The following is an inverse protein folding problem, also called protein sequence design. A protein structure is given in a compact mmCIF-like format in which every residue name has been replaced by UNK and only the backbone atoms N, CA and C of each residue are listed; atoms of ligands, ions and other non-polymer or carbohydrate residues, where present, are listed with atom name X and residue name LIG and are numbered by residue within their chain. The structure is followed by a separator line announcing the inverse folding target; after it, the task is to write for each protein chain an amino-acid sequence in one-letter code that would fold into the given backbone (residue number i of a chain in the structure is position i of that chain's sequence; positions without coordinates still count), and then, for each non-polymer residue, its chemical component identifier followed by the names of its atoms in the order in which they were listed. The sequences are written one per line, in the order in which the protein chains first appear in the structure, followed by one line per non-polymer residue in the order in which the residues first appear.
data_IF_056945250430
#
_entry.id   IF_056945250430
#
_cell.length_a   1.000
_cell.length_b   1.000
_cell.length_c   1.000
_cell.angle_alpha   90.00
_cell.angle_beta   90.00
_cell.angle_gamma   90.00
#
_symmetry.space_group_name_H-M   'P 1'
#
loop_
_entity.id
_entity.type
_entity.pdbx_description
1 polymer ?
#
# COMPACT_ATOMS: atom_id res chain seq x y z
N UNK A 1 2.48 -23.37 15.24
CA UNK A 1 3.24 -22.67 14.23
C UNK A 1 2.45 -23.04 13.09
N UNK A 2 2.57 -21.97 12.19
CA UNK A 2 2.19 -21.66 11.12
C UNK A 2 3.24 -22.06 10.33
N UNK A 3 3.54 -23.07 9.49
CA UNK A 3 4.75 -23.19 8.70
C UNK A 3 4.92 -21.81 8.07
N UNK A 4 5.92 -20.66 8.02
CA UNK A 4 6.02 -19.70 7.53
C UNK A 4 6.79 -20.11 5.73
N UNK A 5 5.78 -19.65 4.80
CA UNK A 5 5.78 -20.31 3.93
C UNK A 5 6.60 -19.29 2.71
N UNK A 6 8.09 -19.26 3.19
CA UNK A 6 8.81 -17.79 2.83
C UNK A 6 8.59 -17.74 1.37
N UNK A 7 8.63 -16.92 0.92
CA UNK A 7 9.09 -16.48 -0.91
C UNK A 7 9.51 -15.55 -0.71
N UNK A 8 10.28 -15.48 -2.66
CA UNK A 8 11.24 -14.15 -2.55
C UNK A 8 10.59 -13.63 -4.25
N UNK A 9 10.35 -12.26 -3.54
CA UNK A 9 10.33 -11.02 -5.26
C UNK A 9 10.94 -10.30 -5.51
N UNK A 10 11.20 -10.35 -7.02
CA UNK A 10 12.12 -9.05 -7.14
C UNK A 10 11.78 -8.13 -8.12
N UNK A 11 12.14 -7.12 -8.10
CA UNK A 11 11.44 -5.93 -9.18
C UNK A 11 12.52 -4.69 -9.84
N UNK A 12 12.34 -4.33 -10.22
CA UNK A 12 13.35 -3.16 -10.95
C UNK A 12 12.10 -2.41 -11.18
N UNK A 13 12.20 -0.73 -10.80
CA UNK A 13 10.94 0.36 -11.27
C UNK A 13 11.81 1.30 -10.90
N UNK A 14 12.77 2.13 -11.67
CA UNK A 14 13.26 3.16 -11.12
C UNK A 14 14.50 2.93 -10.17
N UNK A 15 14.93 4.35 -9.76
CA UNK A 15 15.45 3.86 -8.38
C UNK A 15 14.43 3.60 -6.95
N UNK A 16 15.42 2.87 -6.26
CA UNK A 16 14.85 1.89 -5.57
C UNK A 16 14.77 2.51 -4.54
N UNK A 17 14.91 3.42 -4.23
CA UNK A 17 14.34 4.39 -2.63
C UNK A 17 12.97 4.18 -2.70
N UNK A 18 12.45 4.74 -3.71
CA UNK A 18 11.10 4.77 -3.84
C UNK A 18 10.29 3.50 -3.98
N UNK A 19 10.71 2.52 -4.27
CA UNK A 19 10.48 1.25 -4.29
C UNK A 19 10.16 0.71 -3.27
N UNK A 20 10.98 0.60 -1.83
CA UNK A 20 11.24 0.03 -0.75
C UNK A 20 9.80 0.81 -0.23
N UNK A 21 9.12 1.79 0.10
CA UNK A 21 8.07 2.14 1.05
C UNK A 21 7.08 1.46 0.63
N UNK A 22 6.26 1.23 -0.78
CA UNK A 22 5.36 0.92 -0.93
C UNK A 22 5.16 -0.70 -0.65
N UNK A 23 5.77 -1.36 0.12
CA UNK A 23 6.19 -3.12 0.39
C UNK A 23 6.52 -3.05 1.79
N UNK A 24 6.94 -1.83 1.85
CA UNK A 24 7.55 -1.92 3.84
C UNK A 24 6.22 -1.97 4.08
N UNK A 25 6.03 -2.64 5.80
CA UNK A 25 5.17 -2.77 6.96
C UNK A 25 3.94 -3.48 6.07
N UNK A 26 4.47 -3.78 5.10
CA UNK A 26 2.50 -4.67 4.44
C UNK A 26 2.52 -6.23 5.64
N UNK A 27 1.17 -6.06 5.83
CA UNK A 27 1.25 -8.11 6.51
C UNK A 27 1.70 -8.51 5.65
N UNK A 28 2.52 -9.15 6.42
CA UNK A 28 3.13 -10.78 5.52
C UNK A 28 3.97 -10.29 4.72
N UNK A 29 4.76 -8.87 4.33
CA UNK A 29 6.04 -8.84 4.02
C UNK A 29 7.10 -8.90 5.09
N UNK A 30 8.10 -9.47 5.04
CA UNK A 30 8.85 -9.90 5.76
C UNK A 30 10.06 -8.85 6.01
N UNK A 31 10.91 -8.51 4.37
CA UNK A 31 11.75 -7.72 4.47
C UNK A 31 11.85 -7.17 3.03
N UNK A 32 12.26 -6.03 2.84
CA UNK A 32 12.59 -5.56 1.77
C UNK A 32 13.75 -4.93 1.69
N UNK A 33 14.88 -4.77 0.44
CA UNK A 33 15.86 -4.76 0.41
C UNK A 33 16.61 -4.25 -0.90
N UNK A 34 16.75 -3.08 -1.02
CA UNK A 34 17.61 -2.69 -2.21
C UNK A 34 18.84 -3.05 -3.01
N UNK A 35 19.24 -3.10 -4.26
CA UNK A 35 20.68 -4.01 -4.46
C UNK A 35 20.59 -3.69 -6.37
N UNK A 36 21.15 -4.70 -6.54
CA UNK A 36 21.46 -4.33 -8.25
C UNK A 36 21.46 -6.22 -8.54
N UNK A 37 20.24 -6.16 -9.68
CA UNK A 37 20.69 -7.01 -10.76
C UNK A 37 20.51 -6.94 -12.35
N UNK A 38 20.68 -8.01 -12.89
CA UNK A 38 19.67 -7.73 -14.54
C UNK A 38 21.37 -7.92 -14.89
N UNK A 39 22.98 -7.72 -14.91
CA UNK A 39 23.75 -6.72 -15.33
C UNK A 39 24.84 -8.17 -15.18
N UNK A 40 26.27 -8.00 -15.54
CA UNK A 40 27.24 -8.94 -16.30
C UNK A 40 28.08 -8.77 -14.96
N UNK A 41 28.49 -7.32 -14.43
CA UNK A 41 29.70 -6.98 -13.01
C UNK A 41 29.38 -7.57 -12.30
N UNK A 42 30.15 -8.36 -11.86
CA UNK A 42 30.23 -9.11 -10.34
C UNK A 42 30.21 -8.03 -8.90
N UNK A 43 29.86 -7.97 -7.85
CA UNK A 43 29.59 -7.20 -7.13
C UNK A 43 30.05 -5.40 -7.14
N UNK A 44 28.77 -5.13 -8.03
CA UNK A 44 28.70 -3.94 -8.69
C UNK A 44 28.68 -2.67 -7.33
N UNK A 45 29.31 -1.19 -7.42
CA UNK A 45 29.12 -0.47 -6.75
C UNK A 45 28.31 0.61 -7.14
N UNK A 46 27.01 1.35 -6.31
CA UNK A 46 26.35 2.17 -6.86
C UNK A 46 26.77 3.27 -7.95
N UNK A 47 28.02 4.04 -7.44
CA UNK A 47 28.53 4.25 -8.74
C UNK A 47 29.07 3.92 -10.05
N UNK A 48 29.14 2.67 -10.10
CA UNK A 48 29.26 1.68 -11.43
C UNK A 48 28.16 1.36 -11.64
N UNK A 49 27.14 1.12 -10.71
CA UNK A 49 25.66 1.07 -11.61
C UNK A 49 25.16 2.44 -12.30
N UNK A 50 25.22 3.29 -11.66
CA UNK A 50 24.39 4.64 -12.27
C UNK A 50 25.70 5.18 -13.35
N UNK A 51 27.02 4.31 -14.07
CA UNK A 51 27.65 4.77 -15.05
C UNK A 51 27.09 4.06 -16.36
N UNK A 52 25.62 3.69 -16.05
CA UNK A 52 25.41 2.60 -17.28
C UNK A 52 26.19 1.44 -17.79
N UNK A 53 27.20 1.14 -17.17
CA UNK A 53 28.08 -0.01 -17.85
C UNK A 53 28.18 -1.55 -17.25
N UNK A 54 27.51 -1.28 -16.09
CA UNK A 54 27.38 -3.10 -15.39
C UNK A 54 26.42 -3.40 -16.22
N UNK A 55 25.53 -3.07 -16.93
CA UNK A 55 24.01 -3.71 -17.03
C UNK A 55 23.25 -4.10 -16.04
N UNK A 56 23.29 -3.62 -14.91
CA UNK A 56 22.65 -3.64 -13.93
C UNK A 56 21.27 -2.83 -13.83
N UNK A 57 20.50 -3.23 -13.27
CA UNK A 57 19.49 -2.48 -12.67
C UNK A 57 19.25 -1.99 -11.57
N UNK A 58 18.76 -1.09 -10.94
CA UNK A 58 18.52 -0.86 -9.61
C UNK A 58 17.11 -1.43 -9.06
N UNK A 59 17.16 -2.33 -7.87
CA UNK A 59 15.61 -3.91 -7.77
C UNK A 59 15.91 -3.32 -6.59
N UNK A 60 14.40 -4.10 -6.02
CA UNK A 60 14.09 -4.23 -4.67
C UNK A 60 13.98 -5.78 -4.61
N UNK A 61 14.33 -6.59 -3.62
CA UNK A 61 14.15 -8.17 -3.27
C UNK A 61 13.10 -7.72 -1.99
N UNK A 62 12.14 -8.66 -2.27
CA UNK A 62 11.35 -8.32 -1.22
C UNK A 62 10.91 -10.12 -1.04
N UNK A 63 11.10 -10.24 0.76
CA UNK A 63 10.78 -11.75 1.55
C UNK A 63 9.34 -11.38 1.97
N UNK A 64 8.25 -12.08 1.74
CA UNK A 64 6.98 -12.51 2.21
C UNK A 64 6.39 -13.61 2.10
N UNK A 65 5.58 -13.65 2.77
CA UNK A 65 4.22 -14.99 3.39
C UNK A 65 3.28 -15.03 2.25
N UNK A 66 3.43 -15.44 0.91
CA UNK A 66 2.72 -15.60 -0.09
C UNK A 66 0.72 -16.10 0.54
N UNK A 67 0.69 -16.92 1.73
CA UNK A 67 -0.34 -16.90 1.97
C UNK A 67 -0.90 -15.52 2.63
N UNK A 68 -0.30 -14.44 3.27
CA UNK A 68 -0.88 -13.31 3.79
C UNK A 68 -0.59 -12.33 2.95
N UNK A 69 0.23 -12.17 2.11
CA UNK A 69 0.80 -11.75 0.87
C UNK A 69 0.72 -11.90 -0.35
N UNK A 70 -0.03 -12.19 -1.15
CA UNK A 70 0.08 -13.08 -2.38
C UNK A 70 0.88 -12.57 -3.61
N UNK A 71 1.56 -13.31 -4.88
CA UNK A 71 2.38 -12.53 -5.43
C UNK A 71 2.02 -11.51 -6.46
N UNK A 72 0.45 -12.00 -6.68
CA UNK A 72 -0.66 -10.69 -7.72
C UNK A 72 -0.87 -9.57 -6.96
N UNK A 73 -0.90 -9.58 -5.36
CA UNK A 73 -0.98 -8.06 -4.52
C UNK A 73 0.62 -7.57 -5.20
N UNK A 74 1.72 -8.41 -4.66
CA UNK A 74 3.21 -7.28 -5.39
C UNK A 74 3.45 -6.97 -6.49
N UNK A 75 2.76 -7.66 -7.31
CA UNK A 75 2.68 -6.88 -9.28
C UNK A 75 1.32 -5.48 -9.03
N UNK A 76 0.13 -5.87 -8.26
CA UNK A 76 -0.66 -4.91 -8.01
C UNK A 76 0.09 -3.57 -7.74
N UNK A 77 0.77 -3.93 -6.54
CA UNK A 77 1.22 -2.07 -6.46
C UNK A 77 2.60 -1.69 -6.94
N UNK A 78 3.11 -3.09 -7.16
CA UNK A 78 4.66 -2.43 -8.31
C UNK A 78 4.11 -1.99 -9.82
N UNK A 79 2.85 -2.38 -10.35
CA UNK A 79 2.22 -1.35 -11.45
C UNK A 79 1.95 -0.17 -11.19
N UNK A 80 1.33 0.18 -10.00
CA UNK A 80 1.09 1.03 -9.83
C UNK A 80 2.15 2.38 -9.62
N UNK A 81 3.69 1.71 -8.76
CA UNK A 81 4.77 2.60 -9.10
C UNK A 81 5.39 3.04 -9.72
N UNK A 82 5.36 2.70 -10.90
CA UNK A 82 6.33 2.57 -12.35
C UNK A 82 5.08 3.07 -13.54
N UNK A 83 6.11 3.90 -14.82
CA UNK A 83 5.18 4.21 -15.76
C UNK A 83 5.83 2.82 -16.08
N UNK A 84 4.75 1.63 -16.71
CA UNK A 84 4.98 0.49 -17.53
C UNK A 84 4.87 0.52 -18.78
N UNK A 85 4.94 1.97 -19.86
CA UNK A 85 4.79 2.42 -20.92
C UNK A 85 6.43 2.66 -21.19
N UNK A 86 7.19 3.05 -20.35
CA UNK A 86 8.55 4.07 -20.75
C UNK A 86 9.87 2.44 -20.56
N UNK A 87 11.00 2.55 -22.06
CA UNK A 87 12.09 2.03 -22.09
C UNK A 87 12.79 2.94 -21.76
N UNK A 88 13.20 3.44 -21.12
CA UNK A 88 14.06 5.13 -21.35
C UNK A 88 14.76 4.96 -20.00
N UNK A 89 13.89 4.27 -18.49
CA UNK A 89 14.28 4.96 -17.51
C UNK A 89 12.92 5.21 -16.42
N UNK A 90 12.21 5.73 -15.58
CA UNK A 90 11.50 6.20 -14.66
C UNK A 90 11.38 7.30 -14.47
N UNK A 91 10.30 7.95 -14.33
CA UNK A 91 10.26 9.54 -14.58
C UNK A 91 11.57 10.14 -14.72
N UNK A 92 12.10 11.47 -14.23
CA UNK A 92 13.06 12.13 -14.36
C UNK A 92 14.84 10.98 -14.11
N UNK A 93 14.29 9.80 -13.80
CA UNK A 93 15.64 8.62 -13.52
C UNK A 93 15.84 8.06 -14.71
N UNK A 94 16.86 8.71 -15.66
CA UNK A 94 16.73 8.12 -17.12
C UNK A 94 18.09 7.29 -17.20
N UNK A 95 18.21 6.03 -17.91
CA UNK A 95 19.44 5.42 -17.92
C UNK A 95 18.81 3.75 -17.74
N UNK A 96 20.15 3.33 -18.01
CA UNK A 96 19.74 1.79 -18.42
C UNK A 96 19.93 1.27 -16.86
N UNK A 97 20.04 1.82 -15.74
CA UNK A 97 19.93 1.42 -14.61
C UNK A 97 18.55 1.96 -14.05
N UNK A 98 17.86 2.31 -14.71
CA UNK A 98 16.23 2.78 -13.85
C UNK A 98 15.34 1.90 -14.71
N UNK A 99 15.57 1.44 -15.67
CA UNK A 99 14.73 0.83 -16.24
C UNK A 99 13.81 -0.48 -15.67
N UNK A 100 12.43 -0.65 -16.20
CA UNK A 100 11.80 -1.63 -15.53
C UNK A 100 11.60 -2.65 -15.68
N UNK A 101 11.73 -3.87 -14.50
CA UNK A 101 11.83 -5.08 -15.03
C UNK A 101 11.13 -5.78 -13.87
N UNK A 102 10.29 -7.15 -14.06
CA UNK A 102 10.33 -8.44 -13.40
C UNK A 102 10.91 -9.76 -13.57
N UNK A 103 11.80 -9.81 -12.36
CA UNK A 103 12.73 -11.18 -12.23
C UNK A 103 11.88 -12.26 -11.67
N UNK A 104 11.67 -12.96 -12.09
CA UNK A 104 10.60 -14.20 -11.81
C UNK A 104 11.53 -15.44 -11.37
N UNK A 105 11.63 -16.00 -10.05
CA UNK A 105 12.18 -17.14 -9.42
C UNK A 105 11.64 -18.01 -9.52
N UNK A 106 10.54 -18.24 -10.10
CA UNK A 106 9.94 -19.81 -10.96
C UNK A 106 8.99 -19.62 -11.86
N UNK A 107 8.28 -20.73 -11.99
CA UNK A 107 7.41 -20.89 -13.01
C UNK A 107 5.89 -20.13 -12.86
N UNK A 108 5.45 -19.79 -11.60
CA UNK A 108 4.46 -19.70 -11.23
C UNK A 108 4.29 -18.07 -11.31
N UNK A 109 5.25 -17.26 -10.51
CA UNK A 109 5.72 -16.12 -10.72
C UNK A 109 5.80 -15.52 -12.09
N UNK A 110 6.19 -16.38 -13.16
CA UNK A 110 6.83 -15.70 -14.61
C UNK A 110 5.11 -16.32 -15.01
N UNK A 111 4.31 -16.85 -14.64
CA UNK A 111 2.80 -16.76 -15.45
C UNK A 111 1.92 -15.89 -14.64
N UNK A 112 2.47 -15.69 -13.55
CA UNK A 112 0.95 -14.31 -12.50
C UNK A 112 1.48 -13.08 -12.87
N UNK A 113 3.10 -12.84 -13.46
CA UNK A 113 3.88 -11.82 -13.83
C UNK A 113 3.00 -11.49 -15.41
N UNK A 114 2.69 -12.53 -16.18
CA UNK A 114 2.16 -12.40 -17.75
C UNK A 114 0.72 -11.93 -17.79
N UNK A 115 0.34 -12.40 -16.83
CA UNK A 115 -0.98 -12.36 -16.60
C UNK A 115 -1.35 -11.09 -16.10
N UNK A 116 -0.84 -10.84 -15.00
CA UNK A 116 -1.57 -9.17 -14.71
C UNK A 116 -0.83 -8.44 -15.45
N UNK A 117 0.24 -8.67 -16.56
CA UNK A 117 0.65 -7.76 -17.99
C UNK A 117 -0.79 -7.58 -18.50
N UNK A 118 -0.90 -8.81 -19.02
CA UNK A 118 -2.07 -8.81 -20.07
C UNK A 118 -3.84 -7.84 -19.30
N UNK A 119 -3.33 -8.01 -18.44
CA UNK A 119 -4.99 -7.32 -17.56
C UNK A 119 -4.57 -6.03 -17.51
N UNK A 120 -3.26 -5.75 -17.67
CA UNK A 120 -2.99 -3.89 -17.76
C UNK A 120 -3.37 -3.55 -19.11
N UNK A 121 -2.81 -4.55 -19.84
CA UNK A 121 -3.30 -4.28 -20.91
C UNK A 121 -4.13 -4.05 -21.60
N UNK A 122 -5.18 -4.47 -21.18
CA UNK A 122 -6.38 -4.91 -21.40
C UNK A 122 -7.70 -3.95 -20.73
N UNK A 123 -7.21 -3.29 -19.83
CA UNK A 123 -7.62 -2.61 -19.05
C UNK A 123 -7.87 -0.91 -19.43
N UNK A 124 -7.21 -0.66 -20.78
CA UNK A 124 -6.89 0.46 -21.39
C UNK A 124 -6.90 2.25 -20.43
N UNK A 125 -5.57 1.20 -19.82
CA UNK A 125 -4.88 2.67 -18.84
C UNK A 125 -4.15 3.50 -19.09
N UNK A 126 -3.77 2.65 -20.10
CA UNK A 126 -2.41 3.34 -20.85
C UNK A 126 -2.55 3.59 -22.47
N UNK A 127 -2.61 4.14 -23.17
CA UNK A 127 -2.84 4.08 -24.36
C UNK A 127 -1.13 3.59 -25.53
N UNK A 128 0.01 3.28 -24.76
CA UNK A 128 0.88 3.06 -25.16
C UNK A 128 1.23 1.21 -24.55
N UNK A 129 1.75 0.65 -25.40
CA UNK A 129 2.08 -0.54 -24.90
C UNK A 129 2.88 -0.56 -23.96
N UNK A 130 3.00 -1.93 -22.85
CA UNK A 130 3.56 -2.07 -21.46
C UNK A 130 4.40 -2.86 -22.09
N UNK A 131 5.83 -2.20 -21.78
CA UNK A 131 7.49 -2.56 -22.20
C UNK A 131 8.16 -2.87 -21.07
N UNK A 132 7.16 -3.48 -19.92
CA UNK A 132 8.28 -3.54 -18.75
C UNK A 132 8.77 -5.13 -18.98
N UNK A 133 9.92 -5.68 -18.93
CA UNK A 133 10.47 -7.16 -19.44
C UNK A 133 9.97 -7.71 -17.81
N UNK A 134 10.07 -9.08 -18.31
CA UNK A 134 9.74 -9.99 -17.60
C UNK A 134 10.70 -11.37 -17.68
N UNK A 135 11.73 -11.20 -16.91
CA UNK A 135 12.60 -11.92 -17.25
C UNK A 135 13.47 -12.97 -15.94
N UNK A 136 13.92 -13.67 -16.17
CA UNK A 136 14.31 -14.52 -14.84
C UNK A 136 15.09 -14.41 -14.09
N UNK A 137 15.12 -14.39 -12.86
CA UNK A 137 16.03 -13.66 -11.85
C UNK A 137 17.56 -13.94 -12.24
N UNK A 138 18.80 -13.06 -11.84
CA UNK A 138 19.87 -13.17 -11.86
C UNK A 138 20.72 -13.02 -10.43
N UNK A 139 21.87 -13.08 -10.34
CA UNK A 139 22.12 -12.63 -9.10
C UNK A 139 22.25 -11.43 -8.79
N UNK A 140 21.37 -11.61 -7.22
CA UNK A 140 21.03 -10.36 -6.71
C UNK A 140 22.48 -9.61 -5.83
N UNK A 141 22.87 -8.42 -6.14
CA UNK A 141 23.82 -7.83 -5.37
C UNK A 141 23.36 -6.76 -4.12
N UNK A 142 23.24 -7.20 -2.62
CA UNK A 142 22.64 -6.04 -2.11
C UNK A 142 23.51 -4.31 -2.20
N UNK A 143 23.00 -3.37 -2.19
CA UNK A 143 22.95 -2.48 -2.20
C UNK A 143 23.71 -1.85 -0.76
N UNK A 144 24.50 -0.53 -1.16
CA UNK A 144 25.63 -0.82 0.37
C UNK A 144 24.42 -0.12 1.49
N UNK A 145 25.12 0.15 2.85
CA UNK A 145 24.06 0.37 3.85
C UNK A 145 22.98 1.95 3.81
N UNK A 146 24.11 2.73 3.46
CA UNK A 146 23.20 4.29 3.13
C UNK A 146 22.08 3.96 2.27
N UNK A 147 22.07 2.94 1.55
CA UNK A 147 20.48 3.10 0.72
C UNK A 147 19.71 2.36 0.82
N UNK A 148 19.90 1.19 1.89
CA UNK A 148 18.59 0.54 2.58
C UNK A 148 17.78 1.24 3.81
N UNK A 149 16.84 1.00 3.75
CA UNK A 149 15.90 2.05 4.41
C UNK A 149 15.48 3.66 4.45
N UNK A 150 16.07 3.60 3.32
CA UNK A 150 16.26 5.41 2.86
C UNK A 150 15.12 6.24 3.46
N UNK A 151 13.75 5.79 2.79
CA UNK A 151 12.52 6.52 3.32
C UNK A 151 12.20 6.75 4.59
N UNK A 152 13.21 5.91 5.78
CA UNK A 152 12.90 6.28 6.93
C UNK A 152 14.16 7.08 7.30
N UNK A 153 15.29 6.73 7.27
CA UNK A 153 16.41 6.99 7.39
C UNK A 153 16.96 8.54 7.42
N UNK A 154 16.30 8.88 6.07
CA UNK A 154 15.88 10.33 5.50
C UNK A 154 14.75 10.72 4.61
N UNK A 155 13.87 10.93 5.34
CA UNK A 155 12.46 11.30 5.12
C UNK A 155 12.12 12.56 4.66
N UNK A 156 12.75 13.25 4.81
CA UNK A 156 12.51 14.52 4.46
C UNK A 156 13.11 15.20 2.87
N UNK A 157 14.32 14.73 3.01
CA UNK A 157 15.23 14.23 1.26
C UNK A 157 14.36 13.03 0.47
N UNK A 158 13.67 12.46 0.91
CA UNK A 158 13.02 10.98 0.38
C UNK A 158 11.41 11.99 -0.64
N UNK A 159 10.77 12.74 0.75
CA UNK A 159 9.68 12.81 0.90
C UNK A 159 10.16 13.86 -1.12
N UNK A 160 10.97 14.96 -0.86
CA UNK A 160 11.12 16.08 -1.98
C UNK A 160 11.47 15.16 -3.07
N UNK A 161 12.17 13.74 -2.95
CA UNK A 161 12.29 13.42 -4.06
C UNK A 161 11.62 12.83 -4.92
N UNK A 162 10.93 11.99 -3.98
CA UNK A 162 9.43 11.02 -4.73
C UNK A 162 8.61 12.08 -5.19
N UNK A 163 8.42 13.31 -4.93
CA UNK A 163 7.78 14.59 -5.16
C UNK A 163 8.52 14.92 -6.99
N UNK A 164 9.35 15.38 -6.66
CA UNK A 164 10.20 15.96 -7.75
C UNK A 164 10.97 15.14 -8.71
N UNK A 165 10.53 13.83 -8.80
CA UNK A 165 11.40 12.49 -9.51
C UNK A 165 9.93 12.41 -10.72
N UNK A 166 8.78 13.32 -10.29
CA UNK A 166 7.25 12.80 -10.63
C UNK A 166 6.76 11.55 -11.09
N UNK A 167 6.76 10.54 -9.92
CA UNK A 167 6.25 9.41 -9.51
C UNK A 167 5.29 9.89 -8.66
N UNK A 168 4.80 10.84 -7.77
CA UNK A 168 4.13 10.90 -7.52
C UNK A 168 2.79 11.56 -8.05
N UNK A 169 3.52 12.41 -8.72
CA UNK A 169 2.38 13.10 -9.86
C UNK A 169 1.70 12.21 -10.85
N UNK A 170 2.68 11.05 -11.52
CA UNK A 170 2.22 9.81 -11.80
C UNK A 170 1.03 8.71 -11.12
N UNK A 171 1.60 8.67 -9.93
CA UNK A 171 0.80 7.99 -8.90
C UNK A 171 -0.75 8.31 -9.34
N UNK A 172 -1.27 9.95 -8.71
CA UNK A 172 -2.03 10.68 -8.99
C UNK A 172 -2.55 10.87 -9.89
N UNK A 173 -2.01 10.69 -11.32
CA UNK A 173 -2.99 10.62 -12.39
C UNK A 173 -3.36 9.87 -12.69
N UNK A 174 -2.92 8.45 -12.86
CA UNK A 174 -3.32 7.39 -13.16
C UNK A 174 -4.19 6.13 -12.35
N UNK A 175 -3.58 6.19 -10.85
CA UNK A 175 -4.34 5.86 -10.21
C UNK A 175 -5.24 5.73 -8.99
N UNK A 176 -5.12 7.05 -8.74
CA UNK A 176 -6.18 8.15 -7.80
C UNK A 176 -7.39 7.93 -8.46
N UNK A 177 -7.89 7.50 -7.76
CA UNK A 177 -9.82 7.71 -8.26
C UNK A 177 -10.15 9.53 -7.62
N UNK A 178 -10.86 9.61 -8.17
CA UNK A 178 -11.43 11.01 -8.14
C UNK A 178 -13.16 10.65 -8.24
N UNK A 179 -13.77 10.96 -6.89
CA UNK A 179 -14.97 10.88 -6.63
C UNK A 179 -15.48 12.82 -6.62
N UNK A 180 -16.63 12.52 -7.55
CA UNK A 180 -17.52 14.32 -7.57
C UNK A 180 -18.45 13.97 -6.62
N UNK A 181 -18.78 15.48 -6.10
CA UNK A 181 -19.69 15.93 -4.88
C UNK A 181 -20.68 14.94 -5.57
N UNK A 182 -21.44 15.08 -6.91
CA UNK A 182 -22.42 14.78 -7.58
C UNK A 182 -22.65 12.55 -7.07
N UNK A 183 -22.21 12.43 -7.35
CA UNK A 183 -21.60 11.04 -7.28
C UNK A 183 -22.04 10.36 -5.79
N UNK A 184 -21.11 11.37 -4.89
CA UNK A 184 -21.02 11.03 -3.47
C UNK A 184 -22.31 11.47 -2.62
N UNK A 185 -23.14 12.32 -2.83
CA UNK A 185 -24.60 12.68 -2.19
C UNK A 185 -25.43 11.90 -3.14
N UNK A 186 -25.35 11.11 -4.44
CA UNK A 186 -26.31 9.92 -4.76
C UNK A 186 -26.18 8.66 -4.05
N UNK A 187 -24.92 8.40 -3.84
CA UNK A 187 -24.45 7.04 -2.66
C UNK A 187 -24.56 6.79 -1.83
N UNK A 188 -23.99 8.29 -1.15
CA UNK A 188 -24.25 7.90 0.59
C UNK A 188 -25.23 8.68 1.20
N UNK A 189 -25.37 8.39 2.81
CA UNK A 189 -26.55 8.68 3.39
C UNK A 189 -26.09 10.15 3.78
N UNK A 190 -26.86 10.63 4.49
CA UNK A 190 -26.67 12.30 4.69
C UNK A 190 -25.48 12.31 6.10
N UNK A 191 -25.76 10.81 7.06
CA UNK A 191 -24.52 11.05 7.91
C UNK A 191 -23.10 10.87 7.12
N UNK A 192 -23.42 9.88 6.52
CA UNK A 192 -22.44 9.11 6.15
C UNK A 192 -21.59 10.46 5.03
N UNK A 193 -22.37 11.25 4.42
CA UNK A 193 -21.61 12.26 3.39
C UNK A 193 -21.10 12.99 4.87
N UNK A 194 -21.94 13.72 5.59
CA UNK A 194 -21.57 14.94 6.42
C UNK A 194 -20.29 14.38 7.27
N UNK A 195 -19.91 12.81 7.88
CA UNK A 195 -18.50 12.52 8.67
C UNK A 195 -17.59 12.25 7.15
N UNK A 196 -17.72 11.48 6.27
CA UNK A 196 -16.78 11.27 5.44
C UNK A 196 -16.26 12.73 4.67
N UNK A 197 -16.88 13.86 3.97
CA UNK A 197 -16.55 14.69 3.13
C UNK A 197 -16.77 15.90 4.19
N UNK A 198 -17.45 15.95 5.25
CA UNK A 198 -18.08 17.47 6.20
C UNK A 198 -16.94 17.60 7.48
N UNK A 199 -15.92 16.28 7.78
CA UNK A 199 -15.39 16.14 8.77
C UNK A 199 -15.95 16.10 10.10
N UNK A 200 -18.00 15.68 9.49
CA UNK A 200 -18.41 15.45 11.07
C UNK A 200 -17.82 14.27 11.63
N UNK A 201 -18.74 14.57 13.20
CA UNK A 201 -18.77 12.88 13.99
C UNK A 201 -20.13 12.74 14.27
N UNK A 202 -20.08 11.44 13.99
CA UNK A 202 -22.04 10.59 14.27
C UNK A 202 -21.95 10.53 15.84
N UNK A 203 -23.00 10.54 16.46
CA UNK A 203 -23.24 10.39 18.16
C UNK A 203 -22.80 9.17 18.92
N UNK A 204 -21.95 9.39 19.64
CA UNK A 204 -21.55 8.44 20.69
C UNK A 204 -22.98 7.25 20.65
N UNK A 205 -22.55 5.95 20.68
CA UNK A 205 -23.45 5.03 21.47
C UNK A 205 -24.97 5.10 20.36
N UNK A 206 -24.87 5.56 19.54
CA UNK A 206 -26.06 5.78 18.25
C UNK A 206 -25.67 5.48 17.15
N UNK A 207 -24.76 4.46 16.74
CA UNK A 207 -23.99 4.19 15.31
C UNK A 207 -24.06 2.82 15.57
N UNK A 208 -24.22 1.88 14.21
CA UNK A 208 -24.07 0.96 13.88
C UNK A 208 -23.05 -0.27 14.21
N UNK A 209 -21.63 0.53 14.58
CA UNK A 209 -20.46 -0.60 14.81
C UNK A 209 -20.22 -0.33 16.35
N UNK A 210 -20.43 0.51 17.19
CA UNK A 210 -19.62 1.01 18.45
C UNK A 210 -20.19 -0.70 19.01
N UNK A 211 -20.57 -1.31 19.32
CA UNK A 211 -21.67 -2.53 19.53
C UNK A 211 -21.46 -4.05 19.01
N UNK A 212 -20.81 -3.68 18.15
CA UNK A 212 -20.83 -4.52 16.39
C UNK A 212 -19.78 -5.77 17.27
N UNK A 213 -19.79 -6.95 17.53
CA UNK A 213 -18.71 -7.86 17.86
C UNK A 213 -18.62 -9.00 17.15
N UNK A 214 -19.13 -8.72 16.00
CA UNK A 214 -19.13 -9.96 14.40
C UNK A 214 -17.66 -10.36 14.02
N UNK A 215 -17.02 -11.09 13.61
CA UNK A 215 -16.14 -11.44 12.54
C UNK A 215 -16.28 -10.84 11.47
N UNK A 216 -15.49 -9.93 10.92
CA UNK A 216 -15.74 -9.57 9.54
C UNK A 216 -14.54 -8.35 9.75
N UNK A 217 -14.21 -7.81 8.60
CA UNK A 217 -13.75 -6.60 8.21
C UNK A 217 -14.50 -5.18 7.97
N UNK A 218 -13.71 -3.73 8.06
CA UNK A 218 -14.38 -2.52 8.10
C UNK A 218 -13.73 -2.17 6.85
N UNK A 219 -14.58 -1.86 5.95
CA UNK A 219 -14.17 -1.05 4.56
C UNK A 219 -14.35 0.40 4.57
N UNK A 220 -13.62 1.13 4.11
CA UNK A 220 -13.85 2.82 3.60
C UNK A 220 -15.42 2.45 2.69
N UNK A 221 -17.01 3.50 3.35
CA UNK A 221 -17.79 3.70 2.56
C UNK A 221 -17.58 3.56 1.31
N UNK A 222 -16.79 4.91 0.68
CA UNK A 222 -16.56 5.35 -0.69
C UNK A 222 -15.57 3.98 -1.39
N UNK A 223 -15.06 4.31 -0.72
CA UNK A 223 -13.74 3.70 -1.86
C UNK A 223 -13.63 1.59 -1.94
N UNK A 224 -14.29 0.93 -0.55
CA UNK A 224 -14.43 -0.44 -0.35
C UNK A 224 -12.96 -0.57 0.07
N UNK A 225 -11.85 0.17 -0.03
CA UNK A 225 -10.67 -0.02 1.20
C UNK A 225 -10.46 -0.79 2.27
N UNK A 226 -10.19 -1.94 2.42
CA UNK A 226 -9.96 -2.43 3.63
C UNK A 226 -9.29 -1.48 4.83
N UNK A 227 -10.04 -1.05 5.88
CA UNK A 227 -9.30 -0.09 6.84
C UNK A 227 -8.71 -1.18 8.31
N UNK A 228 -9.78 -1.48 8.83
CA UNK A 228 -9.82 -2.62 9.88
C UNK A 228 -10.41 -3.79 10.39
N UNK A 229 -9.60 -4.78 10.91
CA UNK A 229 -10.62 -5.90 11.01
C UNK A 229 -10.97 -5.73 12.53
N UNK A 230 -12.03 -6.79 12.72
CA UNK A 230 -12.66 -7.01 13.88
C UNK A 230 -11.73 -7.23 15.26
N UNK A 231 -10.75 -8.32 14.66
CA UNK A 231 -10.11 -9.02 15.65
C UNK A 231 -8.93 -7.60 16.70
N UNK A 232 -8.96 -6.54 15.66
CA UNK A 232 -8.12 -5.46 16.59
C UNK A 232 -8.91 -4.79 16.93
N UNK A 233 -10.58 -4.90 17.12
CA UNK A 233 -11.87 -4.22 17.64
C UNK A 233 -11.44 -4.23 19.29
N UNK A 234 -12.03 -3.40 20.00
CA UNK A 234 -12.09 -3.44 21.81
C UNK A 234 -13.46 -2.23 22.20
N UNK A 235 -13.96 -3.02 22.83
CA UNK A 235 -14.58 -1.68 23.89
C UNK A 235 -13.75 -0.60 24.55
N UNK A 236 -13.90 0.74 23.97
CA UNK A 236 -13.15 1.64 24.84
C UNK A 236 -14.09 2.45 25.68
N UNK A 237 -15.53 2.16 25.67
CA UNK A 237 -16.02 2.84 26.24
C UNK A 237 -16.49 4.32 25.88
N UNK A 238 -16.02 4.51 24.60
CA UNK A 238 -16.15 6.09 24.32
C UNK A 238 -17.35 5.91 23.66
N UNK A 239 -18.32 5.13 22.74
CA UNK A 239 -19.08 5.49 22.13
C UNK A 239 -18.78 4.94 20.74
N UNK A 240 -17.68 5.05 19.89
CA UNK A 240 -17.09 4.49 18.88
C UNK A 240 -17.03 3.35 18.49
N UNK A 241 -16.58 3.12 17.27
CA UNK A 241 -15.63 1.67 17.16
C UNK A 241 -14.58 1.47 17.18
N UNK A 242 -13.66 1.22 18.33
CA UNK A 242 -12.71 1.30 18.76
C UNK A 242 -11.31 0.28 17.97
N UNK A 243 -10.23 0.92 17.26
CA UNK A 243 -9.39 -0.29 16.85
C UNK A 243 -7.94 -0.07 17.42
N UNK A 244 -7.37 -0.87 17.92
CA UNK A 244 -5.87 -0.85 17.98
C UNK A 244 -4.68 -0.65 17.00
N UNK A 245 -5.11 -1.27 15.63
CA UNK A 245 -4.16 -1.02 14.59
C UNK A 245 -5.32 -0.65 13.38
N UNK A 246 -5.13 -0.28 12.50
CA UNK A 246 -5.53 -1.00 10.97
C UNK A 246 -4.82 -1.90 10.36
N UNK A 247 -5.63 -3.00 9.39
CA UNK A 247 -5.40 -3.44 8.56
C UNK A 247 -4.06 -3.49 7.56
N UNK A 248 -4.07 -2.40 7.04
CA UNK A 248 -2.65 -1.75 6.52
C UNK A 248 -2.29 -0.26 6.47
N UNK A 249 -1.37 0.07 7.19
CA UNK A 249 -1.08 1.23 7.66
C UNK A 249 -0.93 1.96 6.20
N UNK A 250 -0.52 1.87 4.74
CA UNK A 250 -0.30 2.63 3.54
C UNK A 250 -1.67 2.80 3.24
N UNK A 251 -3.17 2.90 3.49
CA UNK A 251 -4.27 2.71 3.51
C UNK A 251 -5.16 3.86 4.22
N UNK A 252 -4.16 4.43 5.15
CA UNK A 252 -4.64 5.71 6.18
C UNK A 252 -3.49 6.64 6.09
N UNK A 253 -4.34 8.04 5.95
CA UNK A 253 -3.49 9.03 6.28
C UNK A 253 -3.71 9.55 7.67
N UNK A 254 -2.69 9.97 8.62
CA UNK A 254 -2.89 10.61 9.79
C UNK A 254 -2.21 12.37 9.52
N UNK A 255 -3.43 13.19 10.25
CA UNK A 255 -2.76 14.38 10.21
C UNK A 255 -3.21 14.89 10.94
N UNK A 256 -2.14 16.21 11.64
CA UNK A 256 -2.24 17.22 12.94
C UNK A 256 -3.48 17.89 12.31
N UNK A 257 -4.58 17.68 13.94
CA UNK A 257 -5.79 18.21 13.96
C UNK A 257 -5.74 18.82 15.14
N UNK A 258 -5.78 20.58 15.42
CA UNK A 258 -6.03 21.60 15.94
C UNK A 258 -7.35 22.02 16.31
N UNK A 259 -8.47 21.47 15.43
CA UNK A 259 -9.84 21.93 15.55
C UNK A 259 -10.19 21.67 17.11
N UNK A 260 -11.30 22.26 17.76
CA UNK A 260 -12.61 22.49 18.29
C UNK A 260 -10.92 22.78 19.87
N UNK A 261 -9.58 23.54 19.69
CA UNK A 261 -8.58 23.68 20.87
C UNK A 261 -8.11 22.73 21.24
N UNK A 262 -7.86 21.63 20.74
CA UNK A 262 -7.40 20.23 21.01
C UNK A 262 -6.41 19.86 20.23
N UNK A 263 -5.54 18.76 20.60
CA UNK A 263 -4.50 18.93 19.43
C UNK A 263 -4.78 17.50 18.99
N UNK A 264 -5.00 16.80 18.25
CA UNK A 264 -5.55 15.47 17.67
C UNK A 264 -4.64 14.86 16.45
N UNK A 265 -4.94 13.64 16.30
CA UNK A 265 -4.16 12.75 14.77
C UNK A 265 -5.55 12.11 14.27
N UNK A 266 -6.06 13.79 13.26
CA UNK A 266 -6.80 13.07 12.07
C UNK A 266 -6.59 11.72 11.31
N UNK A 267 -7.52 11.31 11.22
CA UNK A 267 -7.41 9.82 10.65
C UNK A 267 -8.32 9.54 9.50
N UNK A 268 -7.46 9.71 8.13
CA UNK A 268 -8.64 9.63 6.80
C UNK A 268 -7.90 8.99 5.78
N UNK A 269 -9.03 8.03 5.14
CA UNK A 269 -8.59 7.05 3.92
C UNK A 269 -7.44 7.49 2.64
N UNK A 270 -6.67 6.86 2.08
CA UNK A 270 -5.85 7.10 1.38
C UNK A 270 -6.25 7.24 0.15
N UNK A 271 -7.37 6.79 -0.44
CA UNK A 271 -7.71 6.64 -1.50
C UNK A 271 -8.75 7.75 -1.77
N UNK A 272 -10.15 7.31 -1.28
CA UNK A 272 -10.98 8.45 -1.06
C UNK A 272 -11.41 9.71 -0.28
N UNK A 273 -10.17 9.94 0.72
CA UNK A 273 -9.96 10.55 1.10
C UNK A 273 -11.02 10.93 2.63
N UNK A 274 -11.64 10.03 2.85
CA UNK A 274 -12.87 10.20 3.54
C UNK A 274 -12.10 10.38 5.37
N UNK A 275 -12.63 11.50 5.67
CA UNK A 275 -12.51 11.38 7.19
C UNK A 275 -13.14 10.52 8.35
N UNK A 276 -12.41 9.65 8.44
CA UNK A 276 -12.42 8.31 9.67
C UNK A 276 -12.78 8.77 11.11
N UNK A 277 -11.81 9.59 11.49
CA UNK A 277 -11.76 9.48 13.00
C UNK A 277 -10.51 10.07 13.35
N UNK A 278 -10.42 9.66 14.45
CA UNK A 278 -9.21 10.41 15.50
C UNK A 278 -8.58 8.63 15.94
N UNK A 279 -7.06 9.08 15.96
CA UNK A 279 -5.94 8.37 16.85
C UNK A 279 -5.45 9.19 17.66
N UNK A 280 -5.55 7.75 19.17
CA UNK A 280 -5.28 8.72 20.43
C UNK A 280 -4.51 7.34 21.08
N UNK A 281 -3.39 8.02 21.63
CA UNK A 281 -2.12 7.39 22.69
C UNK A 281 -2.77 6.45 24.08
N UNK A 282 -3.94 5.99 23.94
CA UNK A 282 -4.68 5.40 24.93
C UNK A 282 -5.40 4.47 24.97
N UNK A 283 -4.80 3.87 24.16
CA UNK A 283 -5.18 2.63 23.89
C UNK A 283 -4.66 1.37 24.89
N UNK A 284 -4.79 0.04 24.33
CA UNK A 284 -4.27 -1.27 25.13
C UNK A 284 -2.93 -1.24 24.71
N UNK A 285 -1.98 -1.04 25.62
CA UNK A 285 -0.76 -0.74 26.16
C UNK A 285 -0.04 -1.89 25.47
N UNK A 286 -0.63 -3.63 25.81
CA UNK A 286 -0.33 -4.52 25.57
C UNK A 286 -0.29 -4.75 23.84
N UNK A 287 -1.29 -3.82 23.13
CA UNK A 287 -1.66 -4.25 21.79
C UNK A 287 -0.97 -2.86 21.41
N UNK A 288 -0.23 -2.20 21.36
CA UNK A 288 0.75 -1.15 20.59
C UNK A 288 0.11 0.29 21.38
N UNK A 289 -0.55 0.33 22.34
CA UNK A 289 -1.20 1.76 22.79
C UNK A 289 -1.84 2.96 22.04
N UNK A 290 -2.40 2.02 20.92
CA UNK A 290 -3.00 3.34 20.04
C UNK A 290 -4.63 2.74 20.21
N UNK A 291 -5.80 4.04 20.12
CA UNK A 291 -6.66 3.86 20.07
C UNK A 291 -7.41 4.67 19.13
N UNK A 292 -7.75 3.91 17.48
CA UNK A 292 -8.17 4.09 16.20
C UNK A 292 -9.93 4.37 16.43
N UNK A 293 -10.13 5.56 16.73
CA UNK A 293 -11.78 5.90 17.32
C UNK A 293 -12.29 6.19 16.21
N UNK A 294 -12.77 5.28 15.37
CA UNK A 294 -13.77 5.98 14.22
C UNK A 294 -15.00 6.02 13.74
N UNK A 295 -15.75 6.84 13.02
CA UNK A 295 -17.06 6.75 12.64
C UNK A 295 -17.77 5.43 12.34
N UNK A 296 -18.58 4.58 12.43
CA UNK A 296 -19.19 3.54 11.65
C UNK A 296 -19.83 4.65 10.52
N UNK A 297 -20.42 5.46 10.60
CA UNK A 297 -20.56 6.02 9.28
C UNK A 297 -19.70 6.50 8.04
N UNK A 298 -18.41 6.32 8.67
CA UNK A 298 -17.30 6.17 7.39
C UNK A 298 -17.01 5.13 6.89
N UNK A 299 -17.81 3.61 7.53
CA UNK A 299 -17.12 2.37 6.91
C UNK A 299 -18.63 1.64 6.77
N UNK A 300 -18.28 0.67 6.11
CA UNK A 300 -19.41 -0.38 5.51
C UNK A 300 -18.78 -1.90 6.55
N UNK A 301 -19.17 -2.45 7.25
CA UNK A 301 -18.96 -3.50 8.18
C UNK A 301 -19.16 -4.91 6.54
N UNK A 302 -18.11 -6.02 6.15
CA UNK A 302 -18.07 -6.94 5.98
C UNK A 302 -18.28 -8.23 6.89
N UNK A 303 -18.94 -9.46 7.44
CA UNK A 303 -18.81 -10.43 7.73
C UNK A 303 -17.72 -11.34 7.49
N UNK A 304 -17.47 -12.01 8.25
CA UNK A 304 -16.04 -12.64 7.63
C UNK A 304 -16.91 -14.06 6.67
N UNK A 305 -18.02 -14.42 6.87
CA UNK A 305 -18.79 -15.81 5.92
C UNK A 305 -18.83 -14.76 4.33
N UNK A 306 -18.95 -13.33 4.34
CA UNK A 306 -19.02 -12.91 2.73
C UNK A 306 -17.30 -12.04 2.52
N UNK A 307 -16.54 -12.36 3.07
CA UNK A 307 -15.29 -12.18 2.60
C UNK A 307 -14.83 -12.65 0.96
N UNK A 308 -14.97 -13.73 0.74
CA UNK A 308 -14.94 -14.27 -0.15
C UNK A 308 -15.49 -13.75 -1.87
N UNK A 309 -16.96 -13.89 -1.18
CA UNK A 309 -18.36 -13.69 -2.19
C UNK A 309 -17.96 -12.15 -2.50
N UNK A 310 -17.66 -11.16 -1.85
CA UNK A 310 -17.08 -9.69 -2.05
C UNK A 310 -16.31 -9.34 -2.79
N UNK A 311 -14.92 -10.25 -2.94
CA UNK A 311 -13.90 -10.00 -3.62
C UNK A 311 -12.63 -9.87 -2.22
N UNK A 312 -13.12 -10.08 -1.03
CA UNK A 312 -11.80 -9.93 -0.12
C UNK A 312 -11.37 -11.14 0.53
N UNK A 313 -11.22 -12.14 -0.11
CA UNK A 313 -11.02 -13.51 0.96
C UNK A 313 -9.38 -13.71 1.23
N UNK A 314 -8.57 -12.50 0.44
CA UNK A 314 -7.51 -12.81 0.90
C UNK A 314 -7.59 -12.34 2.68
N UNK A 315 -8.34 -11.59 3.21
CA UNK A 315 -8.83 -11.30 4.53
C UNK A 315 -8.65 -12.51 5.36
N UNK A 316 -9.51 -13.67 4.71
CA UNK A 316 -9.50 -14.62 5.94
C UNK A 316 -8.47 -14.94 6.93
N UNK A 317 -7.20 -14.80 6.32
CA UNK A 317 -6.07 -14.74 7.35
C UNK A 317 -5.90 -14.30 8.57
N UNK A 318 -6.95 -13.53 8.46
CA UNK A 318 -6.79 -12.41 10.16
C UNK A 318 -8.17 -13.57 11.25
N UNK A 319 -8.78 -14.33 10.43
CA UNK A 319 -9.82 -14.99 11.45
C UNK A 319 -9.55 -16.24 11.56
N UNK A 320 -8.07 -16.69 11.78
CA UNK A 320 -7.61 -17.73 11.96
C UNK A 320 -7.17 -18.26 13.34
#
# INVERSE_FOLDING_TARGET
MVQSNRAVATFAGGCFWCMVEPFDQQPGIEKVVSGYTGGHTENPTYEEVCSDTTGHVEAVQITYDPTIFPYQRLLDLFWQQIDPTDPGGQFNDRGESYQTAIFYHNKEQKELAEQSKQELEASDKFNKPIVTPILPVKTFYLAEEKHQDYYKKQPFHYRLYKKGSGREAFINKNWKKHYSKEELKQKLTPIQYHVTQENGTESPFQNDYHDLEEDGIYVDVISGKPLFSSTDKYDAGCGWPSFTKPIDRNELKENFDTSHGMRRIEVRSSEADSHLGHVFDDGPKDQGGMRYCMNSAAMRFIPKEKLEEEGYGQFLHLFK
#
